data_IF_714627706485
#
_entry.id   IF_714627706485
#
_cell.length_a   1.000
_cell.length_b   1.000
_cell.length_c   1.000
_cell.angle_alpha   90.00
_cell.angle_beta   90.00
_cell.angle_gamma   90.00
#
_symmetry.space_group_name_H-M   'P 1'
#
loop_
_entity.id
_entity.type
_entity.pdbx_description
1 polymer ?
#
# COMPACT_ATOMS: atom_id res chain seq x y z
N UNK A 1 -2.99 -16.46 -10.56
CA UNK A 1 -4.12 -16.08 -9.36
C UNK A 1 -3.43 -14.48 -9.47
N UNK A 2 -4.11 -13.64 -8.93
CA UNK A 2 -3.80 -12.20 -8.80
C UNK A 2 -4.46 -11.61 -7.50
N UNK A 3 -3.53 -10.94 -6.77
CA UNK A 3 -4.23 -10.24 -5.55
C UNK A 3 -4.96 -9.31 -6.14
N UNK A 4 -6.20 -8.24 -5.77
CA UNK A 4 -7.15 -7.71 -5.50
C UNK A 4 -7.05 -6.66 -4.14
N UNK A 5 -6.39 -5.74 -3.78
CA UNK A 5 -6.21 -4.89 -2.73
C UNK A 5 -7.08 -3.51 -3.02
N UNK A 6 -8.74 -3.68 -2.37
CA UNK A 6 -9.68 -2.78 -1.94
C UNK A 6 -8.87 -1.67 -1.42
N UNK A 7 -8.44 0.06 -1.69
CA UNK A 7 -7.84 0.79 -1.09
C UNK A 7 -9.39 1.75 -0.57
N UNK A 8 -9.19 1.30 1.00
CA UNK A 8 -10.59 2.26 1.56
C UNK A 8 -9.17 3.48 2.43
N UNK A 9 -9.19 3.99 1.27
CA UNK A 9 -8.63 5.32 1.40
C UNK A 9 -9.19 6.27 2.33
N UNK A 10 -8.64 7.67 3.18
CA UNK A 10 -8.93 8.34 3.88
C UNK A 10 -9.81 9.26 2.93
N UNK A 11 -11.12 9.86 3.28
CA UNK A 11 -12.05 9.77 2.51
C UNK A 11 -12.67 11.74 3.35
N UNK A 12 -12.02 12.30 4.27
CA UNK A 12 -11.70 13.55 5.06
C UNK A 12 -12.76 14.81 3.48
N UNK A 13 -12.17 15.20 3.01
CA UNK A 13 -12.35 15.96 1.63
C UNK A 13 -13.85 16.01 1.43
N UNK A 14 -14.53 14.29 1.58
CA UNK A 14 -15.32 14.11 0.80
C UNK A 14 -16.18 13.88 2.07
N UNK A 15 -16.03 13.53 3.13
CA UNK A 15 -16.73 13.82 4.72
C UNK A 15 -17.53 15.21 5.00
N UNK A 16 -16.96 16.43 4.28
CA UNK A 16 -17.30 17.44 4.72
C UNK A 16 -16.41 18.27 5.05
N UNK A 17 -14.84 17.72 5.33
CA UNK A 17 -14.17 18.61 5.98
C UNK A 17 -13.14 19.11 5.05
N UNK A 18 -13.04 20.34 4.89
CA UNK A 18 -12.23 21.22 4.29
C UNK A 18 -10.65 21.16 4.47
N UNK A 19 -10.55 20.59 5.96
CA UNK A 19 -9.95 21.26 6.78
C UNK A 19 -8.16 20.21 6.18
N UNK A 20 -7.83 19.30 5.70
CA UNK A 20 -7.24 18.80 5.46
C UNK A 20 -6.41 19.37 4.13
N UNK A 21 -7.38 20.39 3.04
CA UNK A 21 -7.02 20.97 1.88
C UNK A 21 -5.95 22.22 2.08
N UNK A 22 -6.10 22.73 3.66
CA UNK A 22 -5.67 24.35 3.85
C UNK A 22 -4.57 23.85 4.37
N UNK A 23 -3.72 25.04 4.40
CA UNK A 23 -2.22 25.27 4.10
C UNK A 23 -1.86 24.01 5.64
N UNK A 24 -2.33 24.44 6.71
CA UNK A 24 -2.00 23.81 7.95
C UNK A 24 -2.54 22.71 8.19
N UNK A 25 -3.65 22.22 7.64
CA UNK A 25 -3.87 20.98 7.71
C UNK A 25 -3.47 20.06 6.53
N UNK A 26 -2.93 20.75 5.65
CA UNK A 26 -1.91 19.21 5.37
C UNK A 26 -0.91 18.81 6.10
N UNK A 27 -0.47 18.89 7.05
CA UNK A 27 0.01 18.69 7.59
C UNK A 27 -0.14 17.40 8.33
N UNK A 28 -1.66 17.61 9.08
CA UNK A 28 -2.57 16.51 9.80
C UNK A 28 -2.84 15.17 8.70
N UNK A 29 -2.67 15.33 7.15
CA UNK A 29 -3.15 14.72 6.07
C UNK A 29 -4.56 14.33 6.19
N UNK A 30 -5.17 13.44 5.04
CA UNK A 30 -6.68 12.84 5.32
C UNK A 30 -6.43 11.88 6.24
N UNK A 31 -7.73 11.83 6.63
CA UNK A 31 -7.87 10.71 8.27
C UNK A 31 -9.95 11.09 7.54
N UNK A 32 -10.35 9.66 8.13
CA UNK A 32 -11.37 9.60 8.46
C UNK A 32 -11.52 10.11 9.99
N UNK A 33 -13.17 11.25 9.52
CA UNK A 33 -13.51 11.78 10.47
C UNK A 33 -14.54 11.46 10.98
N UNK A 34 -14.41 11.39 12.72
CA UNK A 34 -15.38 10.72 13.23
C UNK A 34 -15.72 9.16 13.40
N UNK A 35 -16.44 8.61 14.46
CA UNK A 35 -17.35 7.51 14.36
C UNK A 35 -18.11 7.09 13.11
N UNK A 36 -18.60 8.13 12.77
CA UNK A 36 -19.73 7.62 11.78
C UNK A 36 -18.90 6.95 10.16
N UNK A 37 -17.86 8.04 9.95
CA UNK A 37 -16.88 7.76 9.02
C UNK A 37 -16.33 6.45 8.83
N UNK A 38 -16.18 6.10 10.29
CA UNK A 38 -14.76 4.87 10.34
C UNK A 38 -15.84 3.61 10.19
N UNK A 39 -17.22 3.94 10.66
CA UNK A 39 -18.27 2.76 10.29
C UNK A 39 -18.46 2.60 8.74
N UNK A 40 -18.68 3.82 7.96
CA UNK A 40 -18.75 3.75 6.65
C UNK A 40 -17.96 2.87 6.36
N UNK A 41 -16.74 3.03 6.62
CA UNK A 41 -15.15 2.72 5.92
C UNK A 41 -15.18 1.32 6.09
N UNK A 42 -15.24 0.93 7.29
CA UNK A 42 -15.41 -0.61 7.45
C UNK A 42 -17.00 -1.32 6.53
N UNK A 43 -17.99 -0.82 6.57
CA UNK A 43 -18.64 -1.33 6.30
C UNK A 43 -18.35 -1.52 4.27
N UNK A 44 -17.64 -0.78 4.06
CA UNK A 44 -17.06 -0.99 2.31
C UNK A 44 -16.12 -2.07 2.19
N UNK A 45 -15.73 -2.26 3.12
CA UNK A 45 -14.53 -3.48 3.74
C UNK A 45 -15.65 -4.72 4.17
N UNK A 46 -16.53 -4.88 4.55
CA UNK A 46 -17.08 -5.84 4.98
C UNK A 46 -17.87 -6.38 3.51
N UNK A 47 -18.52 -5.54 2.92
CA UNK A 47 -19.04 -5.48 1.66
C UNK A 47 -18.19 -6.33 0.16
N UNK A 48 -16.81 -5.50 0.78
CA UNK A 48 -15.26 -5.71 -0.28
C UNK A 48 -15.54 -7.29 0.02
N UNK A 49 -15.16 -7.94 1.15
CA UNK A 49 -14.94 -9.03 1.38
C UNK A 49 -15.75 -9.83 1.46
N UNK A 50 -17.45 -10.04 1.52
CA UNK A 50 -18.65 -11.06 0.94
C UNK A 50 -18.78 -10.49 -0.75
N UNK A 51 -18.08 -9.63 -1.41
CA UNK A 51 -18.03 -9.81 -3.04
C UNK A 51 -16.44 -10.63 -3.34
N UNK A 52 -15.86 -11.05 -2.50
CA UNK A 52 -14.87 -11.64 -2.87
C UNK A 52 -13.10 -11.44 -2.30
N UNK A 53 -13.36 -9.91 -2.11
CA UNK A 53 -11.88 -9.45 -1.52
C UNK A 53 -11.12 -9.43 -0.08
N UNK A 54 -9.67 -10.24 -0.40
CA UNK A 54 -9.26 -10.90 0.67
C UNK A 54 -7.80 -9.91 0.88
N UNK A 55 -7.45 -8.59 0.41
CA UNK A 55 -6.90 -7.64 0.52
C UNK A 55 -7.43 -6.21 0.66
N UNK A 56 -7.05 -5.95 1.51
CA UNK A 56 -7.66 -4.12 1.61
C UNK A 56 -6.13 -3.38 2.38
N UNK A 57 -6.10 -2.19 1.73
CA UNK A 57 -5.10 -0.72 2.04
C UNK A 57 -6.13 0.24 3.01
N UNK A 58 -5.20 0.59 4.14
CA UNK A 58 -5.83 1.27 4.76
C UNK A 58 -4.58 2.46 5.26
N UNK A 59 -5.28 3.77 5.54
CA UNK A 59 -4.71 5.02 5.80
C UNK A 59 -4.90 5.77 6.88
N UNK A 60 -5.35 5.30 8.01
CA UNK A 60 -5.55 5.12 9.27
C UNK A 60 -5.04 4.20 10.21
N UNK A 61 -4.72 5.17 11.62
CA UNK A 61 -4.42 3.68 12.54
C UNK A 61 -6.27 3.55 13.41
N UNK A 62 -7.01 3.93 13.12
CA UNK A 62 -8.31 3.66 13.60
C UNK A 62 -9.05 2.62 12.99
N UNK A 63 -8.73 2.64 11.57
CA UNK A 63 -9.88 1.48 10.98
C UNK A 63 -8.65 0.66 10.88
N UNK A 64 -7.51 0.57 10.67
CA UNK A 64 -6.50 -0.57 10.88
C UNK A 64 -6.37 -1.59 12.21
N UNK A 65 -6.69 -0.91 13.24
CA UNK A 65 -7.49 -1.18 14.96
C UNK A 65 -8.91 -1.94 14.66
N UNK A 66 -9.82 -1.29 13.77
CA UNK A 66 -11.03 -1.50 14.19
C UNK A 66 -11.33 -2.79 13.29
N UNK A 67 -10.42 -3.18 12.26
CA UNK A 67 -10.36 -4.45 11.00
C UNK A 67 -9.82 -5.50 11.96
N UNK A 68 -8.45 -4.94 12.70
CA UNK A 68 -7.96 -6.06 13.46
C UNK A 68 -9.05 -6.60 14.48
N UNK A 69 -9.79 -5.74 15.14
CA UNK A 69 -11.08 -6.27 16.33
C UNK A 69 -11.68 -7.30 15.54
N UNK A 70 -12.56 -6.60 14.33
CA UNK A 70 -13.26 -7.45 13.69
C UNK A 70 -12.54 -8.90 13.20
N UNK A 71 -11.35 -8.69 12.56
CA UNK A 71 -10.97 -10.65 12.35
C UNK A 71 -10.71 -11.35 13.64
N UNK A 72 -10.24 -10.46 14.80
CA UNK A 72 -10.31 -11.32 16.06
C UNK A 72 -11.63 -12.15 16.83
N UNK A 73 -12.58 -11.16 16.65
CA UNK A 73 -14.10 -11.27 16.85
C UNK A 73 -15.14 -11.98 15.73
N UNK A 74 -14.19 -12.26 14.38
CA UNK A 74 -14.47 -12.94 13.28
C UNK A 74 -15.62 -12.86 12.58
N UNK A 75 -16.11 -11.35 12.85
CA UNK A 75 -16.76 -10.36 11.62
C UNK A 75 -16.22 -10.56 10.24
N UNK A 76 -14.81 -10.29 10.22
CA UNK A 76 -14.25 -10.51 8.78
C UNK A 76 -13.39 -11.75 9.04
N UNK A 77 -13.01 -12.32 8.23
CA UNK A 77 -12.15 -13.57 7.93
C UNK A 77 -10.73 -13.12 8.13
N UNK A 78 -9.97 -14.01 9.05
CA UNK A 78 -9.01 -14.28 9.38
C UNK A 78 -7.85 -14.48 8.50
N UNK A 79 -8.10 -14.27 7.61
CA UNK A 79 -7.05 -14.48 6.54
C UNK A 79 -6.87 -13.10 5.11
N UNK A 80 -7.84 -12.29 5.47
CA UNK A 80 -7.94 -11.02 5.05
C UNK A 80 -6.63 -10.03 5.32
N UNK A 81 -5.90 -10.07 4.03
CA UNK A 81 -4.44 -9.31 4.20
C UNK A 81 -4.65 -7.46 4.70
N UNK A 82 -4.49 -7.13 5.54
CA UNK A 82 -4.42 -5.40 5.66
C UNK A 82 -2.85 -4.75 5.66
N UNK A 83 -3.41 -3.90 4.19
CA UNK A 83 -1.81 -3.42 3.85
C UNK A 83 -2.38 -1.73 4.17
N UNK A 84 -0.84 -0.88 4.70
CA UNK A 84 -0.97 0.00 5.25
C UNK A 84 -0.43 1.12 4.04
N UNK A 85 -1.48 1.73 3.27
CA UNK A 85 -1.08 3.29 2.48
C UNK A 85 -0.07 3.88 2.78
N UNK A 86 0.62 4.26 1.28
CA UNK A 86 1.96 5.46 1.20
C UNK A 86 1.08 6.62 1.51
N UNK A 87 -0.17 6.69 1.83
CA UNK A 87 -0.79 8.17 2.49
C UNK A 87 -0.85 7.89 3.88
N UNK A 88 -0.66 6.94 4.25
CA UNK A 88 -0.54 6.51 6.16
C UNK A 88 0.73 7.53 6.41
N UNK A 89 1.68 7.59 5.92
CA UNK A 89 2.76 8.51 6.32
C UNK A 89 3.73 8.23 7.93
N UNK A 90 3.42 6.58 7.64
CA UNK A 90 4.24 6.16 9.27
C UNK A 90 5.73 6.33 9.04
N UNK A 91 6.45 7.51 9.19
CA UNK A 91 7.80 7.96 9.02
C UNK A 91 8.92 7.11 9.67
N UNK A 92 8.87 6.60 10.97
CA UNK A 92 10.03 5.85 11.96
C UNK A 92 9.34 4.05 11.97
N UNK A 93 10.35 3.13 12.43
CA UNK A 93 10.05 2.04 12.75
C UNK A 93 9.41 1.72 13.90
N UNK A 94 9.29 2.25 14.90
CA UNK A 94 8.08 1.76 16.38
C UNK A 94 7.03 2.21 15.77
N UNK A 95 6.93 3.33 14.82
CA UNK A 95 5.37 3.79 14.79
C UNK A 95 5.33 2.36 13.80
N UNK A 96 5.68 2.13 12.88
CA UNK A 96 5.40 0.98 11.77
C UNK A 96 5.15 -0.15 12.77
N UNK A 97 6.03 -0.42 13.71
CA UNK A 97 5.86 -1.49 14.49
C UNK A 97 4.51 -1.35 15.45
N UNK A 98 3.88 -0.73 15.71
CA UNK A 98 2.81 0.08 16.89
C UNK A 98 1.47 -0.36 15.86
N UNK A 99 1.88 -0.55 14.36
CA UNK A 99 0.63 -0.70 13.25
C UNK A 99 0.27 -1.76 13.11
N UNK A 100 1.63 -2.59 13.22
CA UNK A 100 1.88 -4.63 13.41
C UNK A 100 1.46 -5.20 14.17
N UNK A 101 1.82 -3.88 15.55
CA UNK A 101 1.35 -5.15 16.33
C UNK A 101 -0.03 -4.67 16.93
N UNK A 102 -0.95 -4.12 15.87
CA UNK A 102 -1.92 -3.91 15.61
C UNK A 102 -2.98 -4.68 14.56
N UNK A 103 -2.26 -5.13 13.97
CA UNK A 103 -2.83 -6.28 13.07
C UNK A 103 -2.08 -5.64 11.36
N UNK A 104 -0.84 -5.07 10.92
CA UNK A 104 -1.29 -4.64 9.86
C UNK A 104 0.11 -5.27 9.36
N UNK A 105 0.02 -5.86 8.13
CA UNK A 105 0.16 -7.08 7.36
C UNK A 105 1.52 -7.04 6.19
N UNK A 106 1.24 -5.41 6.06
CA UNK A 106 2.54 -5.47 5.03
C UNK A 106 2.38 -3.12 4.97
N UNK A 107 3.71 -2.45 4.80
CA UNK A 107 3.49 -1.20 5.22
C UNK A 107 4.32 -0.82 3.59
N UNK A 108 3.80 0.49 3.46
CA UNK A 108 3.84 1.21 2.07
C UNK A 108 5.21 2.45 2.99
N UNK A 109 6.25 2.28 2.70
CA UNK A 109 7.54 3.20 3.25
C UNK A 109 7.58 4.26 2.63
N UNK A 110 8.24 5.78 3.06
CA UNK A 110 8.80 6.39 1.88
C UNK A 110 9.13 5.81 0.65
N UNK A 111 8.88 6.85 -0.75
CA UNK A 111 9.54 6.14 -1.70
C UNK A 111 10.81 6.71 -1.84
N UNK A 112 11.08 8.00 -0.87
CA UNK A 112 12.72 8.17 -0.97
C UNK A 112 13.63 7.85 0.41
N UNK A 113 13.10 6.66 1.03
CA UNK A 113 14.08 6.19 2.16
C UNK A 113 15.11 5.79 1.37
N UNK A 114 16.19 6.25 2.43
CA UNK A 114 17.79 6.18 2.33
C UNK A 114 18.09 4.67 2.95
N UNK A 115 18.45 4.12 2.07
CA UNK A 115 19.28 2.44 2.62
C UNK A 115 19.27 1.83 3.66
N UNK A 116 20.54 3.37 4.72
CA UNK A 116 20.88 3.01 6.15
C UNK A 116 18.85 3.36 6.67
N UNK A 117 17.96 4.21 6.28
CA UNK A 117 16.84 3.91 6.72
C UNK A 117 15.42 2.66 7.04
N UNK A 118 16.03 2.15 5.72
CA UNK A 118 15.54 0.97 5.19
C UNK A 118 16.03 -0.74 6.29
N UNK A 119 17.10 0.07 6.74
CA UNK A 119 18.08 -1.01 6.81
C UNK A 119 17.27 -0.92 8.70
N UNK A 120 17.29 0.51 9.14
CA UNK A 120 16.74 0.28 10.51
C UNK A 120 15.08 0.26 10.62
N UNK A 121 14.29 0.22 9.88
CA UNK A 121 12.94 -0.70 9.55
C UNK A 121 13.30 -2.03 9.71
N UNK A 122 14.07 -2.62 8.95
CA UNK A 122 14.00 -4.26 9.20
C UNK A 122 14.71 -4.94 10.21
N UNK A 123 15.51 -3.86 11.36
CA UNK A 123 15.69 -4.54 12.47
C UNK A 123 14.64 -4.53 13.73
N UNK A 124 13.51 -3.35 13.31
CA UNK A 124 12.55 -3.57 14.34
C UNK A 124 11.09 -5.04 13.58
N UNK A 125 11.28 -4.58 12.04
CA UNK A 125 9.53 -5.15 11.78
C UNK A 125 9.84 -6.51 11.17
N UNK A 126 8.91 -7.27 11.11
CA UNK A 126 8.59 -8.68 10.17
C UNK A 126 7.83 -8.58 9.22
N UNK A 127 7.22 -7.74 9.16
CA UNK A 127 6.05 -8.24 7.66
C UNK A 127 7.27 -7.32 6.57
N UNK A 128 6.59 -7.78 5.72
CA UNK A 128 6.50 -7.25 4.49
C UNK A 128 6.60 -5.60 4.01
N UNK A 129 8.03 -4.96 3.37
CA UNK A 129 8.18 -3.43 3.14
C UNK A 129 7.12 -3.43 1.53
N UNK A 130 6.37 -2.47 1.37
CA UNK A 130 5.97 -1.82 -0.05
C UNK A 130 6.98 -1.15 -0.32
N UNK A 131 7.77 -0.75 -1.34
CA UNK A 131 8.44 0.20 -1.88
C UNK A 131 8.58 0.20 -3.18
N UNK A 132 8.13 1.89 -3.36
CA UNK A 132 8.28 2.71 -4.80
C UNK A 132 9.29 2.43 -5.04
N UNK A 133 9.72 1.35 -6.49
CA UNK A 133 11.26 1.54 -7.12
C UNK A 133 10.54 2.76 -8.46
N UNK A 134 9.11 2.80 -8.67
CA UNK A 134 8.84 4.13 -9.40
C UNK A 134 7.45 4.10 -8.83
N UNK A 135 7.61 6.08 -8.47
CA UNK A 135 6.86 6.35 -8.17
C UNK A 135 5.62 6.89 -8.95
N UNK A 136 4.14 7.23 -8.14
CA UNK A 136 3.19 8.40 -8.56
C UNK A 136 3.77 10.15 -8.58
N UNK A 137 3.53 10.65 -9.28
CA UNK A 137 4.02 12.15 -8.83
C UNK A 137 3.18 12.13 -8.24
N UNK A 138 2.24 12.17 -7.32
CA UNK A 138 1.39 13.09 -6.20
C UNK A 138 2.06 12.29 -4.89
N UNK A 139 3.40 10.77 -5.00
CA UNK A 139 4.09 10.39 -4.05
C UNK A 139 5.35 10.64 -4.62
N UNK A 140 5.99 11.77 -5.38
CA UNK A 140 6.94 12.61 -5.06
C UNK A 140 7.56 11.75 -6.83
N UNK A 141 7.05 11.60 -7.31
CA UNK A 141 7.85 10.75 -9.08
C UNK A 141 9.14 10.64 -8.79
N UNK A 142 9.40 9.29 -8.18
CA UNK A 142 10.68 9.08 -8.23
C UNK A 142 11.17 7.82 -8.83
N UNK A 143 12.13 7.98 -9.83
CA UNK A 143 12.72 5.95 -10.08
C UNK A 143 13.98 5.91 -9.79
N UNK A 144 14.07 4.71 -9.08
CA UNK A 144 15.47 3.86 -8.49
C UNK A 144 15.90 2.49 -9.07
N UNK A 145 15.24 2.75 -10.04
CA UNK A 145 15.35 0.94 -11.11
C UNK A 145 16.95 0.07 -10.26
N UNK A 146 18.29 1.24 -11.11
CA UNK A 146 19.33 1.18 -9.80
C UNK A 146 19.75 0.46 -8.94
N UNK A 147 18.95 0.80 -7.76
CA UNK A 147 18.68 0.67 -6.40
C UNK A 147 18.18 -0.82 -5.70
N UNK A 148 17.46 -1.11 -7.08
CA UNK A 148 17.03 -2.50 -6.85
C UNK A 148 17.79 -3.75 -5.77
N UNK A 149 18.71 -4.19 -6.81
CA UNK A 149 19.40 -5.01 -5.86
C UNK A 149 20.13 -4.69 -4.29
N UNK A 150 19.82 -3.25 -4.03
CA UNK A 150 20.43 -2.78 -2.78
C UNK A 150 19.36 -2.71 -1.70
N UNK A 151 18.30 -2.44 -2.25
CA UNK A 151 17.33 -1.98 -1.77
C UNK A 151 16.47 -3.78 -1.22
N UNK A 152 16.31 -4.73 -2.44
CA UNK A 152 16.22 -5.82 -2.12
C UNK A 152 17.44 -6.79 -0.88
N UNK A 153 18.56 -6.67 -1.06
CA UNK A 153 19.71 -7.18 -0.10
C UNK A 153 19.13 -6.30 1.50
N UNK A 154 18.92 -5.46 1.45
CA UNK A 154 18.70 -4.86 2.61
C UNK A 154 17.37 -4.56 3.03
N UNK A 155 16.20 -4.51 2.26
CA UNK A 155 14.77 -4.27 2.70
C UNK A 155 13.88 -5.27 3.29
N UNK A 156 14.52 -7.01 2.44
CA UNK A 156 13.87 -8.18 2.15
C UNK A 156 12.96 -8.36 3.45
N UNK A 157 12.16 -9.20 3.77
CA UNK A 157 10.90 -9.49 2.65
C UNK A 157 10.17 -7.71 2.05
N UNK A 158 10.52 -7.58 0.63
CA UNK A 158 10.04 -6.40 0.34
C UNK A 158 9.34 -6.48 -1.16
N UNK A 159 8.19 -6.02 -1.72
CA UNK A 159 7.88 -5.94 -2.74
C UNK A 159 7.52 -4.75 -3.21
N UNK A 160 8.27 -4.98 -4.54
CA UNK A 160 8.68 -3.69 -5.27
C UNK A 160 7.61 -3.27 -5.92
N UNK A 161 7.04 -1.71 -5.63
CA UNK A 161 6.12 -1.36 -6.41
C UNK A 161 6.08 -0.12 -7.92
N UNK A 162 6.00 -0.78 -8.80
CA UNK A 162 5.67 0.51 -9.90
C UNK A 162 4.44 0.95 -10.46
N UNK A 163 4.91 1.87 -9.72
CA UNK A 163 3.41 3.50 -9.39
C UNK A 163 3.57 3.98 -10.99
N UNK A 164 3.92 4.04 -11.79
CA UNK A 164 4.39 4.68 -13.31
C UNK A 164 4.19 6.34 -13.06
N UNK A 165 5.30 7.01 -13.24
CA UNK A 165 5.53 8.54 -12.96
C UNK A 165 5.00 9.33 -14.23
N UNK A 166 4.35 10.40 -14.09
CA UNK A 166 3.95 11.34 -15.66
C UNK A 166 2.42 10.12 -15.40
N UNK A 167 1.91 9.52 -14.95
CA UNK A 167 0.40 8.81 -15.19
C UNK A 167 -1.03 10.03 -14.64
N UNK A 168 -1.72 9.87 -15.23
CA UNK A 168 -2.61 10.65 -14.89
C UNK A 168 -3.52 10.28 -13.26
N UNK A 169 -3.93 11.26 -12.63
CA UNK A 169 -4.43 10.94 -11.50
C UNK A 169 -5.38 9.94 -11.89
N UNK A 170 -6.12 8.50 -11.45
CA UNK A 170 -6.90 8.01 -11.67
C UNK A 170 -8.08 7.70 -10.29
N UNK A 171 -7.71 8.26 -9.30
CA UNK A 171 -8.51 8.72 -7.90
C UNK A 171 -9.25 9.80 -7.92
N UNK A 172 -10.73 9.25 -7.31
CA UNK A 172 -11.33 8.31 -7.65
C UNK A 172 -11.73 7.92 -9.21
N UNK A 173 -11.53 6.43 -9.35
CA UNK A 173 -12.06 5.67 -10.41
C UNK A 173 -13.44 5.60 -11.36
N UNK A 174 -13.75 5.65 -11.73
CA UNK A 174 -15.25 5.60 -12.91
C UNK A 174 -14.67 5.12 -14.28
N UNK A 175 -15.56 4.42 -14.86
CA UNK A 175 -15.93 4.14 -16.11
C UNK A 175 -15.37 5.34 -17.30
N UNK A 176 -15.66 6.13 -16.85
CA UNK A 176 -14.84 7.79 -17.25
C UNK A 176 -13.71 7.50 -18.10
N UNK A 177 -12.84 6.82 -17.00
CA UNK A 177 -11.41 6.92 -16.63
C UNK A 177 -10.79 5.72 -17.42
N UNK A 178 -11.81 4.54 -17.27
CA UNK A 178 -11.46 2.96 -17.77
C UNK A 178 -9.78 3.32 -18.89
N UNK A 179 -10.30 3.45 -20.22
CA UNK A 179 -9.16 3.46 -20.79
C UNK A 179 -7.88 3.91 -20.13
N UNK A 180 -7.78 4.63 -19.55
CA UNK A 180 -6.70 5.52 -18.88
C UNK A 180 -5.89 4.60 -17.98
N UNK A 181 -6.65 3.71 -17.25
CA UNK A 181 -6.62 3.07 -15.96
C UNK A 181 -6.09 1.46 -16.72
N UNK A 182 -6.58 1.26 -17.65
CA UNK A 182 -5.87 0.06 -18.69
C UNK A 182 -5.16 0.26 -18.96
N UNK A 183 -4.81 1.60 -19.76
CA UNK A 183 -3.33 2.03 -20.40
C UNK A 183 -1.99 1.80 -19.18
N UNK A 184 -2.22 2.81 -18.43
CA UNK A 184 -1.41 2.90 -17.38
C UNK A 184 -1.38 1.54 -16.41
N UNK A 185 -2.57 -0.05 -16.55
CA UNK A 185 -1.72 -0.60 -15.67
C UNK A 185 -1.33 -1.72 -17.11
N UNK A 186 -1.37 -1.20 -18.28
CA UNK A 186 -0.18 -2.23 -19.09
C UNK A 186 1.38 -1.61 -18.99
N UNK A 187 1.45 -0.47 -18.91
CA UNK A 187 2.91 0.35 -18.53
C UNK A 187 3.21 -0.30 -17.41
N UNK A 188 2.32 0.13 -16.46
CA UNK A 188 3.00 -0.54 -15.15
C UNK A 188 3.63 -2.31 -15.11
N UNK A 189 3.02 -2.89 -15.93
CA UNK A 189 3.28 -4.33 -16.10
C UNK A 189 4.68 -4.19 -17.27
N UNK A 190 4.83 -3.32 -18.46
CA UNK A 190 5.91 -2.70 -18.89
C UNK A 190 7.51 -2.65 -18.24
N UNK A 191 6.85 -1.79 -16.91
CA UNK A 191 7.92 -1.08 -16.50
C UNK A 191 8.38 -2.24 -15.22
N UNK A 192 7.53 -2.89 -15.04
CA UNK A 192 7.88 -4.18 -13.78
C UNK A 192 8.79 -5.07 -14.72
N UNK A 193 8.47 -5.35 -16.05
CA UNK A 193 9.39 -6.59 -16.67
C UNK A 193 10.70 -5.58 -16.86
N UNK A 194 10.83 -4.12 -16.95
CA UNK A 194 11.98 -3.61 -17.33
C UNK A 194 12.97 -3.68 -15.92
N UNK A 195 12.23 -3.33 -15.04
CA UNK A 195 12.70 -3.14 -13.50
C UNK A 195 13.45 -4.73 -13.12
N UNK A 196 12.93 -5.92 -13.35
CA UNK A 196 13.21 -6.77 -13.34
C UNK A 196 14.31 -7.64 -14.07
N UNK A 197 14.18 -7.22 -15.41
CA UNK A 197 16.03 -7.33 -16.21
C UNK A 197 16.67 -6.51 -15.75
N UNK A 198 16.76 -6.08 -15.38
CA UNK A 198 17.79 -4.61 -14.55
C UNK A 198 18.33 -5.25 -13.41
N UNK A 199 17.15 -5.34 -12.36
CA UNK A 199 17.66 -6.42 -11.42
C UNK A 199 18.78 -7.71 -11.33
N UNK A 200 18.14 -8.64 -12.74
CA UNK A 200 18.50 -9.64 -13.03
C UNK A 200 20.26 -9.57 -13.52
N UNK A 201 20.23 -8.15 -14.43
CA UNK A 201 21.90 -7.38 -15.02
C UNK A 201 22.48 -7.49 -14.08
N UNK A 202 22.15 -6.80 -12.63
CA UNK A 202 23.03 -6.62 -11.81
C UNK A 202 23.92 -7.48 -11.00
N UNK A 203 23.53 -8.94 -11.41
CA UNK A 203 24.20 -10.16 -10.89
C UNK A 203 24.10 -10.28 -9.44
N UNK A 204 23.28 -9.39 -8.71
CA UNK A 204 23.00 -9.66 -7.06
C UNK A 204 22.21 -10.95 -7.14
N UNK A 205 22.45 -11.46 -5.93
CA UNK A 205 21.20 -12.80 -5.65
C UNK A 205 20.29 -12.35 -4.92
N UNK A 206 19.26 -12.55 -5.97
CA UNK A 206 18.26 -12.51 -4.96
C UNK A 206 17.04 -13.66 -5.13
N UNK A 207 15.77 -13.38 -4.26
CA UNK A 207 14.80 -14.58 -4.54
C UNK A 207 13.42 -14.13 -5.02
N UNK A 208 12.82 -14.37 -6.11
CA UNK A 208 11.13 -13.73 -6.39
C UNK A 208 10.59 -14.42 -6.01
N UNK A 209 9.49 -14.04 -5.39
CA UNK A 209 8.57 -14.86 -4.98
C UNK A 209 7.72 -15.52 -6.35
N UNK A 210 7.03 -16.52 -6.16
CA UNK A 210 6.38 -17.46 -7.21
C UNK A 210 5.00 -16.57 -7.26
N UNK A 211 3.95 -16.83 -8.70
CA UNK A 211 2.94 -16.24 -8.63
C UNK A 211 1.82 -16.53 -7.94
N UNK A 212 1.10 -15.97 -7.28
CA UNK A 212 0.15 -16.73 -6.10
C UNK A 212 0.86 -17.10 -4.98
N UNK A 213 2.46 -16.29 -4.16
CA UNK A 213 2.71 -16.91 -3.04
C UNK A 213 1.92 -16.37 -2.03
N UNK A 214 2.39 -17.38 -1.22
CA UNK A 214 1.66 -17.21 0.46
C UNK A 214 1.60 -15.73 0.87
N UNK A 215 0.99 -15.49 1.73
CA UNK A 215 0.45 -13.72 2.16
C UNK A 215 -0.11 -12.90 1.29
N UNK A 216 -0.65 -13.27 0.04
CA UNK A 216 -1.46 -12.68 -0.97
C UNK A 216 -2.91 -12.51 -0.80
N UNK A 217 -3.69 -11.68 -0.93
CA UNK A 217 -5.04 -11.85 -0.61
C UNK A 217 -5.79 -11.58 -1.66
N UNK A 218 -5.77 -13.32 -2.27
CA UNK A 218 -6.42 -13.60 -3.58
C UNK A 218 -7.48 -13.36 -3.01
N UNK A 219 -8.51 -12.85 -4.42
CA UNK A 219 -9.95 -13.11 -4.29
C UNK A 219 -10.62 -14.26 -4.35
N UNK A 220 -11.46 -14.52 -3.36
CA UNK A 220 -12.58 -15.67 -2.98
C UNK A 220 -13.80 -15.56 -3.59
N UNK A 221 -14.10 -16.53 -4.59
CA UNK A 221 -15.60 -16.29 -5.15
C UNK A 221 -16.00 -17.96 -5.86
#
# INVERSE_FOLDING_TARGET
RMEVSLFVGPRAPWEGSGQPLTPDGKLMGWRHTGMDQLAYAFDDIVRGVEAGIRSILVADEGLLWLVDQARRRGVLPADLVVKGSAVLGVGNPLGVKLLQDNGLDTINVASDITLPRLAAMRQVLSIPLDLYIEGPDGLGGFTRYYEMPEIVRTGAPVYLKFGLRNAPNIYPSGVHLEPAAIATGRERVRRAAIGMELLARAGSAFAASPVGAEGLGIPQG
#
